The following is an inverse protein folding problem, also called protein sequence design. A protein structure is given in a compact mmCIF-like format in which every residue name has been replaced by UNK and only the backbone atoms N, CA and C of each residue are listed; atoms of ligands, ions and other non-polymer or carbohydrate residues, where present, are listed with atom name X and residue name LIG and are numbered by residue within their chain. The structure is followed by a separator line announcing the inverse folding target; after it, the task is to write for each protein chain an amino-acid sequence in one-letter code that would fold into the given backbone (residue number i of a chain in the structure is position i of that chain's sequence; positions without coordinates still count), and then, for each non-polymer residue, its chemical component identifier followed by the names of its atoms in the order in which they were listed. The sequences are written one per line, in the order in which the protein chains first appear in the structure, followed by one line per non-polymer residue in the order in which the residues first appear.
data_IF_771866557399
#
_entry.id   IF_771866557399
#
_cell.length_a   1.000
_cell.length_b   1.000
_cell.length_c   1.000
_cell.angle_alpha   90.00
_cell.angle_beta   90.00
_cell.angle_gamma   90.00
#
_symmetry.space_group_name_H-M   'P 1'
#
loop_
_entity.id
_entity.type
_entity.pdbx_description
1 polymer ?
#
# COMPACT_ATOMS: atom_id res chain seq x y z
N UNK A 1 21.25 7.39 -4.40
CA UNK A 1 22.07 6.63 -3.59
C UNK A 1 21.67 5.11 -4.24
N UNK A 2 22.17 3.99 -3.68
CA UNK A 2 22.07 2.60 -4.42
C UNK A 2 21.44 2.06 -2.54
N UNK A 3 20.35 0.83 -3.34
CA UNK A 3 20.20 -0.33 -2.32
C UNK A 3 20.14 -1.24 -3.14
N UNK A 4 20.69 -2.49 -2.70
CA UNK A 4 20.76 -4.15 -3.15
C UNK A 4 19.85 -4.79 -2.23
N UNK A 5 18.98 -5.02 -3.13
CA UNK A 5 17.79 -6.10 -1.87
C UNK A 5 17.29 -7.25 -2.70
N UNK A 6 17.13 -8.60 -1.71
CA UNK A 6 17.28 -9.63 -2.05
C UNK A 6 15.87 -10.02 -3.24
N UNK A 7 14.83 -8.79 -3.28
CA UNK A 7 13.64 -9.55 -4.09
C UNK A 7 13.82 -8.69 -5.52
N UNK A 8 14.16 -7.09 -5.16
CA UNK A 8 14.47 -6.47 -6.30
C UNK A 8 15.77 -5.93 -7.02
N UNK A 9 16.96 -6.84 -6.30
CA UNK A 9 17.96 -6.05 -7.15
C UNK A 9 18.88 -4.77 -6.14
N UNK A 10 19.47 -4.46 -7.37
CA UNK A 10 19.78 -3.35 -6.98
C UNK A 10 18.88 -2.34 -7.58
N UNK A 11 18.92 -1.23 -6.78
CA UNK A 11 18.09 0.11 -6.62
C UNK A 11 18.51 1.02 -6.66
N UNK A 12 18.30 2.32 -7.32
CA UNK A 12 19.31 3.75 -8.08
C UNK A 12 17.92 4.29 -7.08
N UNK A 13 18.11 5.28 -6.09
CA UNK A 13 16.93 6.01 -5.84
C UNK A 13 17.65 7.49 -5.31
N UNK A 14 16.68 8.51 -5.23
CA UNK A 14 17.49 9.94 -4.44
C UNK A 14 16.59 9.99 -3.68
N UNK A 15 17.03 11.03 -2.49
CA UNK A 15 16.62 11.47 -1.15
C UNK A 15 15.01 11.72 -1.24
N UNK A 16 14.63 12.39 -2.53
CA UNK A 16 13.33 12.41 -2.64
C UNK A 16 12.53 11.53 -3.14
N UNK A 17 13.40 10.28 -3.02
CA UNK A 17 11.90 9.23 -2.96
C UNK A 17 11.70 8.52 -1.62
N UNK A 18 12.19 9.02 -0.49
CA UNK A 18 12.34 8.25 0.53
C UNK A 18 10.75 8.44 1.11
N UNK A 19 10.55 7.35 1.53
CA UNK A 19 8.87 7.53 2.46
C UNK A 19 9.18 7.17 3.55
N UNK A 20 8.80 8.36 4.40
CA UNK A 20 8.65 8.30 5.83
C UNK A 20 7.72 8.16 6.66
N UNK A 21 7.61 6.83 7.41
CA UNK A 21 6.29 6.22 8.09
C UNK A 21 6.55 7.08 9.63
N UNK A 22 5.65 7.75 10.18
CA UNK A 22 5.68 8.94 11.74
C UNK A 22 5.86 8.00 12.90
N UNK A 23 5.18 6.98 12.78
CA UNK A 23 4.69 5.88 13.24
C UNK A 23 5.29 4.53 13.35
N UNK A 24 5.56 4.33 12.25
CA UNK A 24 6.28 3.05 11.83
C UNK A 24 4.74 2.02 10.70
N UNK A 25 5.43 1.00 10.92
CA UNK A 25 3.70 0.17 10.49
C UNK A 25 4.25 -1.32 11.79
N UNK A 26 2.66 -1.66 11.93
CA UNK A 26 2.55 -2.70 12.99
C UNK A 26 3.35 -3.79 12.70
N UNK A 27 4.35 -4.52 13.85
CA UNK A 27 5.34 -5.51 13.45
C UNK A 27 6.79 -5.01 12.60
N UNK A 28 6.66 -3.46 12.60
CA UNK A 28 7.78 -3.19 11.45
C UNK A 28 8.04 -1.76 12.11
N UNK A 29 7.77 -1.65 13.36
CA UNK A 29 7.97 -0.52 14.24
C UNK A 29 9.24 0.30 14.31
N UNK A 30 10.76 -0.80 13.74
CA UNK A 30 12.02 -0.30 13.63
C UNK A 30 12.30 0.03 12.03
N UNK A 31 11.20 -0.06 11.21
CA UNK A 31 10.91 0.89 9.69
C UNK A 31 10.30 1.65 9.26
N UNK A 32 11.19 2.67 9.25
CA UNK A 32 10.25 4.10 9.09
C UNK A 32 10.60 4.49 7.65
N UNK A 33 11.78 4.06 7.09
CA UNK A 33 12.15 4.65 5.67
C UNK A 33 11.94 3.77 4.70
N UNK A 34 10.87 3.71 3.44
CA UNK A 34 10.63 3.32 2.12
C UNK A 34 10.66 3.53 1.11
N UNK A 35 10.62 2.97 -0.14
CA UNK A 35 10.95 3.39 -1.16
C UNK A 35 9.19 2.54 -1.75
N UNK A 36 8.66 3.18 -2.52
CA UNK A 36 7.43 2.97 -3.17
C UNK A 36 7.48 3.15 -4.54
N UNK A 37 7.47 1.81 -4.81
CA UNK A 37 8.12 1.56 -6.56
C UNK A 37 7.08 0.56 -7.49
N UNK A 38 7.06 1.29 -8.09
CA UNK A 38 5.33 0.76 -9.24
C UNK A 38 6.37 -0.69 -10.11
N UNK A 39 5.45 -1.43 -10.00
CA UNK A 39 5.80 -3.24 -10.75
C UNK A 39 6.25 -2.61 -12.01
N UNK A 40 5.33 -2.06 -12.73
CA UNK A 40 5.27 -1.48 -14.17
C UNK A 40 4.97 -0.13 -14.05
N UNK A 41 4.98 0.03 -15.41
CA UNK A 41 4.86 1.35 -15.52
C UNK A 41 3.02 1.35 -16.02
N UNK A 42 2.64 2.30 -15.15
CA UNK A 42 0.61 2.11 -14.98
C UNK A 42 0.29 0.97 -14.24
N UNK A 43 0.72 -0.02 -13.94
CA UNK A 43 0.96 -0.80 -12.61
C UNK A 43 -0.17 -0.41 -11.66
N UNK A 44 -1.49 -1.23 -10.92
CA UNK A 44 -1.89 -0.56 -10.18
C UNK A 44 -1.26 -1.01 -8.88
N UNK A 45 -0.12 -1.98 -9.30
CA UNK A 45 0.84 -2.58 -8.12
C UNK A 45 2.07 -2.20 -7.81
N UNK A 46 2.54 -2.12 -6.45
CA UNK A 46 4.01 -1.39 -6.10
C UNK A 46 4.60 -1.98 -5.00
N UNK A 47 5.48 -2.00 -5.01
CA UNK A 47 6.75 -2.80 -4.10
C UNK A 47 6.82 -1.43 -3.05
N UNK A 48 6.93 -1.77 -1.78
CA UNK A 48 7.00 -1.21 -0.31
C UNK A 48 8.30 -1.75 0.31
N UNK A 49 9.10 -1.47 -0.41
CA UNK A 49 10.58 -1.24 0.35
C UNK A 49 11.62 -0.98 1.34
N UNK A 50 11.55 -1.51 2.43
CA UNK A 50 12.21 -0.79 3.54
C UNK A 50 13.93 -0.95 3.06
N UNK A 51 14.11 0.68 3.61
CA UNK A 51 15.72 0.87 3.60
C UNK A 51 16.35 0.44 4.33
N UNK A 52 15.56 0.51 5.84
CA UNK A 52 16.32 0.02 7.20
C UNK A 52 16.08 -1.48 7.65
N UNK A 53 15.55 -1.97 6.46
CA UNK A 53 16.28 -3.82 6.45
C UNK A 53 15.54 -4.21 5.46
N UNK A 54 16.28 -4.66 4.86
CA UNK A 54 16.56 -4.80 3.19
C UNK A 54 15.79 -6.00 2.76
N UNK A 55 15.54 -6.95 3.56
CA UNK A 55 14.54 -8.13 3.43
C UNK A 55 13.04 -7.85 3.49
N UNK A 56 12.78 -6.88 3.79
CA UNK A 56 11.35 -6.14 4.19
C UNK A 56 10.50 -5.62 2.68
N UNK A 57 9.89 -6.20 2.13
CA UNK A 57 9.76 -6.06 1.33
C UNK A 57 7.78 -6.55 0.99
N UNK A 58 6.60 -5.20 0.78
CA UNK A 58 5.87 -5.78 0.82
C UNK A 58 5.00 -5.38 -0.74
N UNK A 59 3.57 -5.39 -0.74
CA UNK A 59 2.94 -5.71 -2.26
C UNK A 59 1.99 -4.77 -1.51
N UNK A 60 1.73 -3.44 -2.78
CA UNK A 60 0.38 -2.30 -2.37
C UNK A 60 -0.63 -2.67 -3.41
N UNK A 61 -1.21 -1.93 -3.48
CA UNK A 61 -2.15 -1.92 -4.65
C UNK A 61 -2.76 -0.34 -4.09
N UNK A 62 -3.10 -0.06 -5.37
CA UNK A 62 -4.34 0.80 -5.46
C UNK A 62 -5.77 0.45 -5.28
N UNK A 63 -6.36 0.86 -4.45
CA UNK A 63 -7.54 0.20 -3.39
C UNK A 63 -8.36 0.53 -4.73
N UNK A 64 -8.98 2.02 -5.35
CA UNK A 64 -9.73 2.25 -5.72
C UNK A 64 -10.01 1.39 -7.46
N UNK A 65 -8.63 0.93 -7.74
CA UNK A 65 -8.69 -0.18 -8.92
C UNK A 65 -9.28 -1.40 -9.19
N UNK A 66 -9.56 -1.91 -7.93
CA UNK A 66 -9.78 -3.43 -7.29
C UNK A 66 -11.80 -3.02 -6.53
N UNK A 67 -11.96 -1.98 -5.99
CA UNK A 67 -12.69 -1.99 -4.92
C UNK A 67 -13.03 -0.48 -5.16
N UNK A 68 -13.82 -0.13 -6.35
CA UNK A 68 -14.40 1.05 -6.83
C UNK A 68 -15.28 1.77 -6.13
N UNK A 69 -15.69 0.87 -5.10
CA UNK A 69 -17.00 1.65 -3.61
C UNK A 69 -16.31 1.82 -2.59
N UNK A 70 -14.73 1.31 -2.64
CA UNK A 70 -13.70 1.56 -1.28
C UNK A 70 -13.74 3.39 -1.02
N UNK A 71 -14.22 3.41 0.14
CA UNK A 71 -14.04 4.73 0.52
C UNK A 71 -13.24 4.84 1.84
N UNK A 72 -12.66 6.31 2.28
CA UNK A 72 -11.89 6.40 3.64
C UNK A 72 -11.99 7.58 3.77
N UNK A 73 -11.77 8.32 4.83
CA UNK A 73 -12.17 9.51 5.65
C UNK A 73 -10.72 9.06 6.28
N UNK A 74 -9.84 10.44 5.76
CA UNK A 74 -8.94 11.11 6.54
C UNK A 74 -9.14 12.26 7.40
N UNK A 75 -8.93 11.88 8.98
CA UNK A 75 -9.40 12.82 9.86
C UNK A 75 -8.13 13.86 9.77
N UNK A 76 -9.00 15.11 10.11
CA UNK A 76 -7.82 15.97 10.62
C UNK A 76 -6.39 15.29 11.61
N UNK A 77 -6.45 14.86 12.47
CA UNK A 77 -5.15 14.71 13.00
C UNK A 77 -4.43 13.70 12.50
N UNK A 78 -5.11 12.66 11.25
CA UNK A 78 -3.83 12.32 10.06
C UNK A 78 -3.25 13.17 9.44
N UNK A 79 -3.91 14.19 9.30
CA UNK A 79 -3.63 14.99 8.16
C UNK A 79 -2.47 15.90 8.93
N UNK A 80 -2.95 16.47 10.22
CA UNK A 80 -1.76 17.28 10.67
C UNK A 80 -0.55 16.41 10.98
N UNK A 81 -0.32 15.10 11.63
CA UNK A 81 0.76 13.85 11.07
C UNK A 81 1.48 13.76 9.74
N UNK A 82 0.76 14.40 8.78
CA UNK A 82 1.37 13.86 7.37
C UNK A 82 1.55 15.09 7.02
N UNK A 83 1.32 16.10 7.93
CA UNK A 83 1.83 17.65 7.25
C UNK A 83 0.63 18.08 5.76
N UNK A 84 -0.12 17.65 6.15
CA UNK A 84 -0.50 17.94 4.94
C UNK A 84 -1.65 19.65 5.02
N UNK A 85 -1.18 20.89 4.11
CA UNK A 85 -1.41 21.61 4.43
C UNK A 85 -2.76 21.92 3.34
N UNK A 86 -2.87 21.35 2.34
CA UNK A 86 -4.03 21.79 0.74
C UNK A 86 -4.69 20.67 1.23
N UNK A 87 -5.26 19.79 2.30
CA UNK A 87 -6.37 19.02 2.14
C UNK A 87 -5.77 17.67 1.24
N UNK A 88 -6.78 16.87 0.84
CA UNK A 88 -6.78 15.87 0.50
C UNK A 88 -6.35 15.43 -0.51
N UNK A 89 -6.26 16.25 -1.56
CA UNK A 89 -5.76 16.50 -3.03
C UNK A 89 -4.11 15.59 -3.27
N UNK A 90 -3.53 16.14 -2.06
CA UNK A 90 -1.94 15.37 -2.49
C UNK A 90 -1.76 13.88 -1.99
N UNK A 91 -2.82 13.25 -1.11
CA UNK A 91 -2.88 12.21 -0.34
C UNK A 91 -2.74 10.66 -1.67
N UNK A 92 -1.79 10.22 -1.50
CA UNK A 92 -2.05 9.08 -2.17
C UNK A 92 -2.60 7.52 -0.85
N UNK A 93 -3.15 6.91 -1.73
CA UNK A 93 -4.08 5.72 -0.65
C UNK A 93 -3.25 4.45 -1.43
N UNK A 94 -2.94 3.62 -0.63
CA UNK A 94 -2.52 2.17 -1.29
C UNK A 94 -2.83 1.27 0.30
N UNK A 95 -3.17 0.06 -0.37
CA UNK A 95 -3.73 -0.99 0.93
C UNK A 95 -2.69 -2.20 0.32
N UNK A 96 -2.42 -2.76 1.92
CA UNK A 96 -1.44 -4.13 1.47
C UNK A 96 -1.91 -4.87 1.63
N UNK A 97 -1.24 -6.19 0.33
CA UNK A 97 -1.69 -6.95 -0.37
C UNK A 97 -1.06 -8.34 0.61
N UNK A 98 -1.69 -9.28 0.84
CA UNK A 98 -1.22 -10.86 1.33
C UNK A 98 -1.37 -11.55 -0.27
N UNK A 99 -0.16 -11.77 -0.79
CA UNK A 99 -0.36 -13.24 -1.90
C UNK A 99 0.17 -14.43 -1.75
N UNK A 100 -0.81 -15.29 -1.46
CA UNK A 100 -0.42 -16.91 -1.00
C UNK A 100 0.29 -17.42 -2.63
N UNK A 101 0.77 -18.63 -2.22
CA UNK A 101 0.96 -20.00 -3.62
C UNK A 101 0.07 -19.21 -4.64
N UNK A 102 -1.19 -19.69 -4.05
CA UNK A 102 -2.05 -19.14 -5.25
C UNK A 102 -2.30 -18.23 -5.10
N UNK A 103 -2.32 -17.81 -6.05
CA UNK A 103 -2.44 -15.91 -5.91
C UNK A 103 -3.59 -15.62 -6.43
N UNK A 104 -5.05 -16.48 -6.46
CA UNK A 104 -6.62 -15.91 -6.91
C UNK A 104 -6.96 -15.82 -5.64
N UNK A 105 -6.36 -16.41 -3.75
CA UNK A 105 -6.60 -16.46 -2.51
C UNK A 105 -5.98 -14.84 -1.93
N UNK A 106 -5.15 -14.11 -3.01
CA UNK A 106 -4.51 -12.89 -2.60
C UNK A 106 -6.02 -12.05 -2.03
N UNK A 107 -6.01 -11.35 -1.18
CA UNK A 107 -6.23 -10.38 0.10
C UNK A 107 -6.05 -9.15 0.18
N UNK A 108 -6.68 -8.09 -0.06
CA UNK A 108 -5.79 -6.49 0.79
C UNK A 108 -6.51 -6.10 1.96
N UNK A 109 -5.67 -5.40 2.58
CA UNK A 109 -6.49 -4.88 4.00
C UNK A 109 -6.93 -3.81 3.87
N UNK A 110 -8.21 -4.00 3.72
CA UNK A 110 -8.66 -2.30 3.44
C UNK A 110 -9.38 -1.71 4.94
N UNK A 111 -8.86 -2.46 6.05
CA UNK A 111 -9.00 -2.06 7.30
C UNK A 111 -8.05 -0.89 8.01
N UNK A 112 -6.85 -1.11 7.16
CA UNK A 112 -5.83 -0.16 7.93
C UNK A 112 -5.20 -0.01 6.48
N UNK A 113 -5.54 1.30 5.75
CA UNK A 113 -5.03 1.93 4.43
C UNK A 113 -3.66 2.63 4.79
N UNK A 114 -2.93 2.36 3.89
CA UNK A 114 -1.15 4.01 3.96
C UNK A 114 -2.02 4.79 3.20
N UNK A 115 -1.47 6.09 3.67
CA UNK A 115 -1.72 7.28 3.35
C UNK A 115 -0.67 7.80 3.22
N UNK A 116 -0.38 8.30 2.00
CA UNK A 116 1.37 9.23 1.52
C UNK A 116 0.24 10.49 1.09
N UNK A 117 1.36 11.24 1.76
CA UNK A 117 1.54 12.93 0.89
C UNK A 117 2.45 12.99 0.21
N UNK A 118 2.30 12.94 -0.78
CA UNK A 118 2.87 12.92 -2.28
C UNK A 118 3.90 14.25 -2.19
N UNK A 119 3.61 15.00 -1.75
CA UNK A 119 4.76 16.33 -1.54
C UNK A 119 6.06 16.27 -0.13
N UNK A 120 5.48 15.79 0.72
CA UNK A 120 6.39 15.57 1.16
C UNK A 120 7.32 14.12 1.97
N UNK A 121 6.36 13.23 1.35
CA UNK A 121 6.44 11.60 1.38
C UNK A 121 6.84 11.64 2.80
N UNK A 122 5.60 11.79 3.89
CA UNK A 122 5.36 11.61 4.90
C UNK A 122 4.04 10.35 4.96
N UNK A 123 4.10 9.51 6.05
CA UNK A 123 3.22 8.19 5.69
C UNK A 123 2.78 7.96 6.85
N UNK A 124 1.59 7.05 6.75
CA UNK A 124 1.10 6.42 7.98
C UNK A 124 -0.06 5.75 6.85
N UNK A 125 -0.14 4.49 8.47
CA UNK A 125 -1.41 3.35 8.15
C UNK A 125 -1.98 3.68 9.53
N UNK A 126 -3.14 3.79 8.62
CA UNK A 126 -4.58 4.13 10.13
C UNK A 126 -5.18 3.10 9.89
N UNK A 127 -6.21 2.42 10.87
CA UNK A 127 -7.51 2.16 11.45
C UNK A 127 -8.65 2.67 10.84
N UNK A 128 -9.42 2.03 9.91
CA UNK A 128 -11.04 2.42 9.89
C UNK A 128 -11.95 2.89 10.62
N UNK A 129 -12.75 3.16 11.70
CA UNK A 129 -13.33 3.23 12.42
C UNK A 129 -14.46 2.78 11.59
N UNK A 130 -15.66 2.26 12.41
CA UNK A 130 -16.63 2.05 12.40
C UNK A 130 -17.42 1.93 10.78
N UNK A 131 -16.42 1.02 10.25
CA UNK A 131 -16.42 0.18 9.16
C UNK A 131 -16.40 -1.07 8.78
N UNK A 132 -17.10 -1.71 7.69
CA UNK A 132 -17.22 -3.18 7.46
C UNK A 132 -15.74 -3.76 6.88
N UNK A 133 -15.00 -2.86 6.66
CA UNK A 133 -13.89 -3.46 6.20
C UNK A 133 -13.05 -4.33 7.04
N UNK A 134 -12.13 -5.39 6.10
CA UNK A 134 -11.62 -5.98 6.99
C UNK A 134 -10.03 -6.26 6.70
N UNK A 135 -9.80 -6.50 7.26
CA UNK A 135 -7.66 -7.04 7.20
C UNK A 135 -7.45 -7.75 5.92
N UNK A 136 -8.62 -8.86 5.61
CA UNK A 136 -8.59 -9.51 4.27
C UNK A 136 -9.60 -9.40 3.30
N UNK A 137 -9.53 -8.52 2.26
CA UNK A 137 -10.62 -8.76 1.59
C UNK A 137 -10.22 -9.28 -0.06
N UNK A 138 -11.09 -10.32 -0.42
CA UNK A 138 -10.44 -10.91 -1.79
C UNK A 138 -10.10 -10.24 -2.79
N UNK A 139 -8.91 -10.19 -3.52
CA UNK A 139 -9.00 -9.05 -4.85
C UNK A 139 -9.31 -9.80 -6.10
N UNK A 140 -9.69 -11.25 -5.79
CA UNK A 140 -10.34 -11.92 -6.96
C UNK A 140 -11.38 -12.28 -5.92
N UNK A 141 -12.91 -11.79 -6.09
CA UNK A 141 -13.95 -12.34 -5.97
C UNK A 141 -14.53 -13.97 -6.14
N UNK A 142 -14.53 -14.65 -4.53
CA UNK A 142 -15.42 -16.15 -5.61
C UNK A 142 -16.60 -16.19 -6.92
N UNK A 143 -17.29 -15.41 -6.93
CA UNK A 143 -18.23 -15.19 -7.86
C UNK A 143 -17.32 -14.66 -9.29
N UNK A 144 -16.36 -13.80 -9.11
CA UNK A 144 -15.80 -13.09 -10.42
C UNK A 144 -15.02 -14.46 -10.55
N UNK A 145 -14.49 -15.10 -9.78
CA UNK A 145 -13.85 -16.24 -10.16
C UNK A 145 -14.52 -17.36 -11.16
N UNK A 146 -15.46 -17.79 -10.37
CA UNK A 146 -16.49 -18.56 -10.94
C UNK A 146 -17.24 -18.31 -12.90
N UNK A 147 -17.11 -17.15 -12.64
CA UNK A 147 -17.77 -16.25 -13.85
C UNK A 147 -16.62 -16.62 -15.28
N UNK A 148 -15.48 -16.21 -14.29
CA UNK A 148 -14.30 -16.42 -15.27
C UNK A 148 -14.02 -17.91 -15.54
N UNK A 149 -13.96 -18.50 -14.76
CA UNK A 149 -14.17 -19.89 -15.26
C UNK A 149 -15.04 -20.85 -16.13
N UNK A 150 -16.56 -20.43 -15.84
CA UNK A 150 -17.66 -20.54 -16.75
C UNK A 150 -17.12 -20.41 -18.69
N UNK A 151 -16.67 -18.83 -18.44
CA UNK A 151 -16.42 -18.33 -19.93
C UNK A 151 -15.26 -18.97 -19.70
N UNK A 152 -14.59 -19.41 -19.22
CA UNK A 152 -13.37 -20.89 -20.53
C UNK A 152 -13.55 -21.73 -20.37
N UNK A 153 -14.50 -22.47 -19.53
CA UNK A 153 -15.48 -23.75 -19.89
C UNK A 153 -16.15 -23.86 -20.84
#
# INVERSE_FOLDING_TARGET
MKLNTPLLGELEYQKEDIVTFATGLPGLEGDREFLILAMEEGSPLYYLQSLNNISVCLILAQPFVFFPNYSIEVGEEELKRLECETGREDLAVYVVLTIPEDFKQSTANLLAPIIVNSKNKKALQFIIQNSDYKTRHNIFPPEQCKAAAVQEG
#
